data_IF_730975793673
#
_entry.id   IF_730975793673
#
_cell.length_a   1.000
_cell.length_b   1.000
_cell.length_c   1.000
_cell.angle_alpha   90.00
_cell.angle_beta   90.00
_cell.angle_gamma   90.00
#
_symmetry.space_group_name_H-M   'P 1'
#
loop_
_entity.id
_entity.type
_entity.pdbx_description
1 polymer ?
#
# COMPACT_ATOMS: atom_id res chain seq x y z
N UNK A 1 -48.61 -33.87 -6.76
CA UNK A 1 -47.62 -34.89 -7.62
C UNK A 1 -47.00 -33.49 -8.28
N UNK A 2 -45.89 -32.53 -7.92
CA UNK A 2 -45.37 -31.72 -8.32
C UNK A 2 -43.67 -31.70 -8.77
N UNK A 3 -43.13 -32.28 -9.84
CA UNK A 3 -42.09 -32.54 -9.89
C UNK A 3 -42.06 -31.36 -11.52
N UNK A 4 -41.79 -30.37 -11.80
CA UNK A 4 -40.83 -29.84 -13.18
C UNK A 4 -40.77 -28.44 -12.75
N UNK A 5 -39.55 -27.97 -11.61
CA UNK A 5 -38.97 -27.28 -12.12
C UNK A 5 -37.40 -26.46 -11.67
N UNK A 6 -36.79 -27.29 -12.39
CA UNK A 6 -34.85 -27.71 -11.73
C UNK A 6 -34.05 -28.44 -12.90
N UNK A 7 -34.36 -28.74 -13.64
CA UNK A 7 -33.94 -28.75 -15.31
C UNK A 7 -33.05 -27.68 -16.02
N UNK A 8 -33.63 -26.26 -15.93
CA UNK A 8 -33.26 -24.80 -16.74
C UNK A 8 -32.18 -24.78 -15.81
N UNK A 9 -32.18 -24.41 -14.70
CA UNK A 9 -30.56 -24.21 -13.88
C UNK A 9 -29.71 -24.66 -13.73
N UNK A 10 -29.34 -26.11 -14.46
CA UNK A 10 -28.93 -26.80 -13.64
C UNK A 10 -27.57 -26.59 -15.19
N UNK A 11 -28.29 -26.29 -16.37
CA UNK A 11 -27.79 -26.23 -17.21
C UNK A 11 -26.63 -24.52 -17.71
N UNK A 12 -27.80 -23.96 -16.98
CA UNK A 12 -26.99 -22.87 -16.96
C UNK A 12 -25.65 -22.52 -16.13
N UNK A 13 -25.64 -23.26 -15.18
CA UNK A 13 -24.42 -23.47 -14.08
C UNK A 13 -23.61 -24.25 -14.74
N UNK A 14 -23.75 -25.32 -15.50
CA UNK A 14 -22.88 -25.99 -16.08
C UNK A 14 -22.27 -25.42 -17.64
N UNK A 15 -23.19 -24.61 -18.63
CA UNK A 15 -22.39 -23.52 -19.20
C UNK A 15 -21.24 -22.33 -18.59
N UNK A 16 -21.93 -21.77 -17.62
CA UNK A 16 -21.20 -20.80 -17.10
C UNK A 16 -19.05 -21.42 -16.02
N UNK A 17 -19.70 -22.35 -15.78
CA UNK A 17 -18.68 -23.50 -14.79
C UNK A 17 -17.54 -23.97 -16.35
N UNK A 18 -18.07 -24.58 -17.41
CA UNK A 18 -16.86 -24.93 -18.26
C UNK A 18 -16.33 -23.48 -19.28
N UNK A 19 -17.11 -22.49 -18.84
CA UNK A 19 -16.48 -21.16 -19.27
C UNK A 19 -15.22 -21.01 -18.87
N UNK A 20 -15.60 -20.95 -17.59
CA UNK A 20 -14.58 -20.45 -16.63
C UNK A 20 -13.44 -21.41 -16.54
N UNK A 21 -13.65 -22.62 -16.61
CA UNK A 21 -12.51 -23.46 -16.59
C UNK A 21 -11.59 -23.41 -17.71
N UNK A 22 -12.31 -23.10 -19.09
CA UNK A 22 -11.36 -23.19 -20.12
C UNK A 22 -10.59 -21.90 -20.52
N UNK A 23 -10.59 -20.81 -19.47
CA UNK A 23 -9.84 -19.85 -19.37
C UNK A 23 -8.71 -19.68 -18.01
N UNK A 24 -8.68 -21.01 -17.44
CA UNK A 24 -7.88 -21.24 -16.49
C UNK A 24 -6.72 -21.59 -15.91
N UNK A 25 -6.50 -22.36 -17.83
CA UNK A 25 -5.31 -22.98 -18.33
C UNK A 25 -4.71 -22.13 -19.55
N UNK A 26 -4.16 -20.95 -19.41
CA UNK A 26 -3.42 -20.10 -20.02
C UNK A 26 -2.58 -19.79 -19.18
N UNK A 27 -1.24 -19.97 -19.61
CA UNK A 27 -0.04 -18.84 -18.52
C UNK A 27 -0.65 -17.22 -19.22
N UNK A 28 -1.08 -16.64 -17.73
CA UNK A 28 -1.46 -15.37 -17.57
C UNK A 28 0.07 -14.86 -17.27
N UNK A 29 0.89 -14.43 -18.87
CA UNK A 29 1.98 -13.30 -18.61
C UNK A 29 0.82 -12.04 -18.94
N UNK A 30 1.26 -11.47 -17.44
CA UNK A 30 0.40 -10.07 -17.45
C UNK A 30 1.42 -9.30 -17.88
N UNK A 31 1.75 -9.19 -18.95
CA UNK A 31 2.07 -7.77 -19.62
C UNK A 31 0.75 -6.54 -19.70
N UNK A 32 1.23 -5.97 -18.92
CA UNK A 32 0.48 -4.54 -18.92
C UNK A 32 1.05 -3.41 -19.99
N UNK A 33 0.37 -3.03 -20.77
CA UNK A 33 0.45 -1.97 -22.22
C UNK A 33 -0.24 -1.21 -21.62
N UNK A 34 0.70 0.33 -22.01
CA UNK A 34 -0.16 1.59 -22.41
C UNK A 34 -1.32 1.87 -22.83
N UNK A 35 -2.28 2.72 -21.71
CA UNK A 35 -3.62 3.01 -21.90
C UNK A 35 -3.56 3.60 -23.40
N UNK A 36 -4.02 3.15 -24.52
CA UNK A 36 -4.83 3.75 -25.87
C UNK A 36 -6.20 3.63 -25.75
N UNK A 37 -7.18 5.11 -25.98
CA UNK A 37 -7.94 5.31 -25.61
C UNK A 37 -9.36 4.20 -26.70
N UNK A 38 -10.06 3.67 -26.40
CA UNK A 38 -11.07 3.49 -26.72
C UNK A 38 -12.42 2.49 -25.66
N UNK A 39 -11.97 2.08 -24.87
CA UNK A 39 -12.83 1.13 -23.59
C UNK A 39 -14.00 1.72 -23.24
N UNK A 40 -14.30 2.94 -22.89
CA UNK A 40 -15.24 3.21 -21.88
C UNK A 40 -16.02 3.31 -21.93
N UNK A 41 -17.12 2.89 -22.58
CA UNK A 41 -18.46 2.21 -22.78
C UNK A 41 -19.04 0.97 -22.40
N UNK A 42 -18.29 0.39 -22.22
CA UNK A 42 -19.01 -1.25 -21.71
C UNK A 42 -18.46 -1.62 -20.32
N UNK A 43 -18.04 -0.93 -19.64
CA UNK A 43 -17.76 -0.76 -17.81
C UNK A 43 -18.66 -0.23 -17.22
N UNK A 44 -20.10 0.25 -17.65
CA UNK A 44 -20.98 0.74 -16.69
C UNK A 44 -21.76 -0.38 -16.21
N UNK A 45 -22.00 -1.06 -16.70
CA UNK A 45 -23.55 -2.11 -16.35
C UNK A 45 -22.59 -3.58 -15.50
N UNK A 46 -21.23 -3.75 -15.06
CA UNK A 46 -20.79 -4.49 -14.35
C UNK A 46 -20.60 -3.75 -12.89
N UNK A 47 -20.44 -2.21 -12.86
CA UNK A 47 -19.77 -1.96 -11.66
C UNK A 47 -21.66 -2.38 -10.39
N UNK A 48 -22.43 -2.62 -10.85
CA UNK A 48 -23.55 -2.29 -10.50
C UNK A 48 -24.05 -4.12 -9.84
N UNK A 49 -23.46 -5.08 -9.93
CA UNK A 49 -23.81 -6.44 -9.93
C UNK A 49 -22.35 -7.27 -8.63
N UNK A 50 -21.55 -6.16 -8.64
CA UNK A 50 -20.74 -6.30 -7.63
C UNK A 50 -20.85 -6.21 -6.19
N UNK A 51 -21.34 -4.47 -6.37
CA UNK A 51 -21.87 -3.82 -5.13
C UNK A 51 -23.21 -4.78 -4.70
N UNK A 52 -23.59 -6.00 -5.48
CA UNK A 52 -25.07 -6.44 -4.46
C UNK A 52 -24.50 -7.68 -3.64
N UNK A 53 -23.27 -8.23 -4.16
CA UNK A 53 -22.94 -9.48 -3.32
C UNK A 53 -21.96 -8.97 -1.91
N UNK A 54 -21.76 -7.74 -2.09
CA UNK A 54 -21.03 -7.29 -0.68
C UNK A 54 -22.01 -6.95 0.75
N UNK A 55 -23.39 -6.80 0.08
CA UNK A 55 -23.97 -6.10 0.62
C UNK A 55 -24.78 -7.41 1.87
N UNK A 56 -24.93 -8.74 1.44
CA UNK A 56 -25.81 -9.78 1.80
C UNK A 56 -24.57 -9.94 2.80
N UNK A 57 -23.76 -10.08 3.16
CA UNK A 57 -22.74 -10.52 4.57
C UNK A 57 -22.54 -9.12 5.39
N UNK A 58 -23.60 -8.86 5.69
CA UNK A 58 -23.32 -7.72 7.74
C UNK A 58 -23.06 -8.85 9.16
N UNK A 59 -22.28 -9.39 9.21
CA UNK A 59 -21.88 -10.07 10.43
C UNK A 59 -20.62 -10.00 10.78
N UNK A 60 -19.76 -9.51 11.41
CA UNK A 60 -18.83 -9.88 12.38
C UNK A 60 -17.64 -10.13 12.25
N UNK A 61 -16.78 -9.11 11.39
CA UNK A 61 -14.98 -9.71 12.38
C UNK A 61 -14.96 -8.32 12.93
N UNK A 62 -15.62 -8.63 14.75
CA UNK A 62 -14.61 -7.88 15.38
C UNK A 62 -13.40 -8.73 15.39
N UNK A 63 -12.51 -8.29 14.44
CA UNK A 63 -10.97 -8.48 15.38
C UNK A 63 -10.92 -7.41 16.11
N UNK A 64 -10.97 -7.57 17.55
CA UNK A 64 -11.04 -6.95 18.32
C UNK A 64 -9.09 -6.70 18.34
N UNK A 65 -8.69 -5.69 18.38
CA UNK A 65 -7.82 -5.04 18.90
C UNK A 65 -7.56 -5.84 20.14
N UNK A 66 -6.70 -7.38 20.30
CA UNK A 66 -6.07 -7.58 21.18
C UNK A 66 -4.72 -6.43 21.43
N UNK A 67 -5.22 -5.65 22.47
CA UNK A 67 -4.07 -4.48 22.63
C UNK A 67 -2.57 -5.00 23.31
N UNK A 68 -2.04 -5.23 22.23
CA UNK A 68 -0.96 -6.17 21.98
C UNK A 68 0.08 -5.05 22.63
N UNK A 69 1.05 -5.07 23.91
CA UNK A 69 1.94 -4.21 23.93
C UNK A 69 2.58 -3.70 22.99
N UNK A 70 2.79 -2.04 22.90
CA UNK A 70 3.38 -1.23 21.91
C UNK A 70 4.67 -2.09 22.09
N UNK A 71 5.46 -2.36 22.93
CA UNK A 71 7.09 -2.56 23.27
C UNK A 71 7.31 -3.97 22.25
N UNK A 72 6.52 -4.81 22.91
CA UNK A 72 6.62 -6.17 22.08
C UNK A 72 6.04 -6.20 20.59
N UNK A 73 5.12 -5.10 20.14
CA UNK A 73 4.71 -5.12 18.87
C UNK A 73 5.94 -4.36 17.63
N UNK A 74 6.92 -3.04 18.92
CA UNK A 74 7.96 -2.78 18.11
C UNK A 74 8.69 -3.39 17.74
N UNK A 75 9.33 -4.62 18.46
CA UNK A 75 10.37 -5.47 18.42
C UNK A 75 9.92 -6.51 17.51
N UNK A 76 8.62 -6.86 17.06
CA UNK A 76 8.19 -7.29 16.10
C UNK A 76 8.43 -6.57 14.19
N UNK A 77 8.13 -5.97 14.17
CA UNK A 77 8.18 -4.74 13.33
C UNK A 77 9.79 -4.77 13.24
N UNK A 78 10.70 -4.22 14.01
CA UNK A 78 12.00 -4.22 14.23
C UNK A 78 12.60 -5.42 13.33
N UNK A 79 12.35 -6.50 13.63
CA UNK A 79 12.76 -8.08 13.19
C UNK A 79 12.26 -7.88 11.87
N UNK A 80 10.90 -8.00 11.46
CA UNK A 80 10.18 -7.74 10.12
C UNK A 80 11.14 -7.11 9.47
N UNK A 81 11.42 -5.98 9.49
CA UNK A 81 12.23 -4.96 8.62
C UNK A 81 13.51 -5.59 7.82
N UNK A 82 14.22 -6.09 8.64
CA UNK A 82 15.11 -7.37 7.72
C UNK A 82 16.02 -6.48 6.54
N UNK A 83 15.50 -4.64 6.87
CA UNK A 83 16.58 -3.92 6.07
C UNK A 83 18.18 -4.04 5.30
N UNK A 84 19.04 -4.59 6.19
CA UNK A 84 20.56 -5.16 6.13
C UNK A 84 20.44 -5.94 5.32
N UNK A 85 19.40 -6.71 5.07
CA UNK A 85 19.56 -8.06 4.18
C UNK A 85 20.25 -7.72 2.94
N UNK A 86 20.95 -8.94 2.26
CA UNK A 86 21.30 -8.28 0.70
C UNK A 86 19.97 -8.53 -0.24
N UNK A 87 18.92 -8.86 -0.01
CA UNK A 87 18.19 -8.86 -1.16
C UNK A 87 17.13 -7.26 -0.65
N UNK A 88 17.34 -6.49 0.26
CA UNK A 88 17.05 -5.44 0.40
C UNK A 88 17.55 -4.16 0.12
N UNK A 89 19.09 -4.45 0.09
CA UNK A 89 20.58 -3.79 -0.10
C UNK A 89 20.54 -3.67 -1.42
N UNK A 90 20.49 -4.91 -2.40
CA UNK A 90 20.59 -4.85 -3.94
C UNK A 90 19.35 -4.41 -4.24
N UNK A 91 18.39 -4.28 -4.09
CA UNK A 91 17.10 -3.44 -4.99
C UNK A 91 17.00 -1.98 -4.12
N UNK A 92 17.43 -1.87 -3.56
CA UNK A 92 17.89 -0.25 -2.76
C UNK A 92 18.77 0.59 -3.96
N UNK A 93 19.93 -0.56 -4.09
CA UNK A 93 21.27 -0.14 -4.55
C UNK A 93 20.96 0.46 -6.31
N UNK A 94 20.17 -0.87 -6.80
CA UNK A 94 19.60 -0.58 -7.98
C UNK A 94 18.73 0.76 -8.26
N UNK A 95 17.77 1.15 -7.36
CA UNK A 95 17.06 2.14 -7.52
C UNK A 95 18.04 3.48 -7.06
N UNK A 96 19.06 3.75 -6.71
CA UNK A 96 19.45 4.45 -6.28
C UNK A 96 21.26 4.68 -7.53
N UNK A 97 21.40 3.74 -8.22
CA UNK A 97 21.57 3.42 -9.48
C UNK A 97 21.12 4.27 -10.73
N UNK A 98 19.86 4.52 -10.51
CA UNK A 98 18.58 4.98 -11.22
C UNK A 98 18.50 6.15 -11.20
N UNK A 99 18.70 6.64 -9.82
CA UNK A 99 18.29 7.70 -9.57
C UNK A 99 19.46 8.61 -8.95
N UNK A 100 20.90 8.95 -8.72
CA UNK A 100 21.91 9.14 -7.90
C UNK A 100 21.59 10.57 -7.23
N UNK A 101 21.03 10.59 -6.50
CA UNK A 101 20.94 12.14 -5.55
C UNK A 101 20.06 12.38 -5.52
N UNK A 102 19.24 11.82 -6.13
CA UNK A 102 17.60 12.49 -6.25
C UNK A 102 16.56 11.77 -5.78
N UNK A 103 16.68 12.02 -4.29
CA UNK A 103 15.85 10.87 -3.31
C UNK A 103 14.56 10.90 -3.45
N UNK A 104 13.90 12.12 -4.30
CA UNK A 104 12.32 12.42 -4.62
C UNK A 104 12.09 11.04 -5.33
N UNK A 105 12.46 11.03 -6.76
CA UNK A 105 12.43 9.68 -7.35
C UNK A 105 13.09 8.33 -7.02
N UNK A 106 13.74 8.15 -5.91
CA UNK A 106 13.87 7.32 -5.43
C UNK A 106 12.44 6.49 -4.43
N UNK A 107 12.29 7.71 -3.77
CA UNK A 107 11.24 7.03 -3.12
C UNK A 107 9.82 7.06 -4.10
N UNK A 108 9.74 7.61 -5.28
CA UNK A 108 8.71 7.47 -6.16
C UNK A 108 9.05 5.95 -7.03
N UNK A 109 10.04 5.76 -7.38
CA UNK A 109 10.41 4.34 -7.85
C UNK A 109 10.39 3.35 -6.78
N UNK A 110 10.23 3.17 -5.84
CA UNK A 110 10.51 2.45 -4.32
C UNK A 110 8.87 2.56 -4.10
N UNK A 111 7.95 3.39 -3.96
CA UNK A 111 6.66 3.39 -3.78
C UNK A 111 6.34 2.56 -5.62
N UNK A 112 6.29 2.38 -6.53
CA UNK A 112 6.23 1.97 -7.79
C UNK A 112 6.38 0.47 -7.76
N UNK A 113 7.82 0.63 -7.51
CA UNK A 113 8.13 -0.73 -7.07
C UNK A 113 7.58 -1.97 -6.54
N UNK A 114 7.16 -1.61 -5.12
CA UNK A 114 6.13 -2.49 -4.49
C UNK A 114 5.16 -2.27 -4.48
N UNK A 115 4.27 -1.03 -5.15
CA UNK A 115 3.04 -0.84 -4.86
C UNK A 115 2.46 -1.55 -6.14
N UNK A 116 3.25 -1.42 -7.43
CA UNK A 116 2.88 -2.20 -9.02
C UNK A 116 2.30 -3.73 -8.98
N UNK A 117 3.87 -4.21 -7.81
CA UNK A 117 3.79 -5.80 -7.79
C UNK A 117 2.98 -6.42 -6.33
N UNK A 118 2.99 -5.75 -5.56
CA UNK A 118 2.19 -5.89 -4.78
C UNK A 118 0.65 -7.18 -4.51
N UNK A 119 0.99 -8.16 -4.07
CA UNK A 119 -0.67 -9.14 -4.03
C UNK A 119 -1.17 -9.34 -2.20
N UNK A 120 -2.12 -8.36 -2.45
CA UNK A 120 -2.68 -8.31 -1.09
C UNK A 120 -2.95 -9.87 -0.71
N UNK A 121 -2.60 -10.19 0.51
CA UNK A 121 -2.88 -12.16 1.30
C UNK A 121 -2.92 -11.84 2.52
N UNK A 122 -4.32 -11.72 3.01
CA UNK A 122 -4.27 -11.48 4.56
C UNK A 122 -3.66 -13.05 5.49
N UNK A 123 -3.03 -13.38 6.60
CA UNK A 123 -2.66 -14.00 7.02
C UNK A 123 -4.06 -15.28 7.56
N UNK A 124 -3.84 -16.03 7.31
CA UNK A 124 -5.07 -17.10 7.81
C UNK A 124 -4.48 -17.59 9.34
N UNK A 125 -4.51 -17.42 9.87
CA UNK A 125 -4.00 -17.41 11.44
C UNK A 125 -2.47 -18.72 11.80
N UNK A 126 -2.24 -19.04 10.54
CA UNK A 126 -1.40 -20.28 10.71
C UNK A 126 0.37 -20.26 10.25
N UNK A 127 0.29 -19.49 11.04
CA UNK A 127 2.19 -18.71 10.58
C UNK A 127 2.82 -17.92 11.19
N UNK A 128 3.90 -17.59 11.06
CA UNK A 128 4.65 -16.17 11.66
C UNK A 128 3.63 -15.03 11.65
N UNK A 129 3.32 -14.34 12.63
CA UNK A 129 2.86 -12.62 12.58
C UNK A 129 2.98 -12.15 11.86
N UNK A 130 4.48 -11.73 11.54
CA UNK A 130 5.14 -10.78 10.79
C UNK A 130 6.23 -11.18 9.93
N UNK A 131 6.26 -11.21 8.47
CA UNK A 131 6.71 -11.40 7.23
C UNK A 131 8.49 -10.44 7.23
N UNK A 132 9.27 -10.95 7.00
CA UNK A 132 10.71 -10.61 7.01
C UNK A 132 10.58 -9.71 5.41
N UNK A 133 10.48 -8.73 5.31
CA UNK A 133 10.75 -7.78 3.96
C UNK A 133 11.61 -8.47 3.30
N UNK A 134 13.02 -9.13 3.73
CA UNK A 134 13.39 -10.02 2.73
C UNK A 134 13.14 -11.15 1.88
N UNK A 135 12.11 -11.01 2.90
CA UNK A 135 11.21 -13.00 1.63
C UNK A 135 9.92 -11.72 1.02
N UNK A 136 9.46 -10.93 1.61
CA UNK A 136 8.50 -9.40 1.06
C UNK A 136 8.92 -9.42 -0.28
N UNK A 137 9.76 -8.85 -0.55
CA UNK A 137 11.08 -8.55 -1.64
C UNK A 137 10.75 -9.04 -2.74
N UNK A 138 10.85 -10.83 -2.43
CA UNK A 138 11.03 -11.50 -3.61
C UNK A 138 9.51 -12.03 -4.19
N UNK A 139 8.58 -11.54 -3.03
CA UNK A 139 7.21 -12.12 -4.20
C UNK A 139 6.09 -11.04 -4.18
N UNK A 140 6.56 -10.09 -3.38
CA UNK A 140 5.70 -8.53 -3.24
C UNK A 140 4.60 -9.64 -2.69
N UNK A 141 4.43 -10.20 -1.67
CA UNK A 141 2.59 -10.78 -1.10
C UNK A 141 2.56 -10.65 0.63
N UNK A 142 1.86 -10.19 0.51
CA UNK A 142 1.55 -10.34 2.09
C UNK A 142 0.07 -9.78 2.51
N UNK A 143 -0.09 -9.19 3.96
CA UNK A 143 -1.04 -8.33 4.59
C UNK A 143 -0.38 -6.75 4.73
N UNK A 144 -1.34 -5.79 5.24
CA UNK A 144 -0.89 -4.46 5.96
C UNK A 144 0.63 -4.36 6.17
N UNK A 145 1.07 -5.65 7.50
CA UNK A 145 2.15 -5.22 8.34
C UNK A 145 3.27 -5.73 7.29
N UNK A 146 3.08 -6.73 6.23
CA UNK A 146 4.03 -7.00 5.18
C UNK A 146 4.47 -5.74 4.37
N UNK A 147 3.52 -5.20 3.83
CA UNK A 147 3.82 -4.24 2.96
C UNK A 147 4.43 -2.86 3.88
N UNK A 148 3.75 -2.35 4.93
CA UNK A 148 4.27 -1.43 5.92
C UNK A 148 6.13 -1.66 5.93
N UNK A 149 6.34 -3.01 6.54
CA UNK A 149 7.44 -3.12 6.97
C UNK A 149 8.91 -3.48 5.71
N UNK A 150 8.02 -3.59 4.67
CA UNK A 150 8.30 -3.51 2.94
C UNK A 150 9.09 -2.09 2.59
N UNK A 151 8.14 -1.67 2.74
CA UNK A 151 8.12 -0.10 2.30
C UNK A 151 9.49 0.81 3.36
N UNK A 152 9.29 0.76 4.63
CA UNK A 152 10.28 1.46 5.42
C UNK A 152 11.51 0.83 5.29
N UNK A 153 11.85 -0.40 5.02
CA UNK A 153 13.06 -1.28 4.53
C UNK A 153 13.71 -0.72 3.96
N UNK A 154 12.93 -0.76 2.31
CA UNK A 154 13.33 -0.02 1.19
C UNK A 154 13.72 1.30 1.96
N UNK A 155 12.64 2.19 2.05
CA UNK A 155 13.41 3.55 2.28
C UNK A 155 14.96 3.85 3.29
N UNK A 156 15.05 3.24 4.60
CA UNK A 156 15.93 2.75 5.20
C UNK A 156 17.53 2.38 4.56
N UNK A 157 17.21 1.37 3.53
CA UNK A 157 18.16 0.97 2.60
C UNK A 157 18.58 1.91 1.54
N UNK A 158 17.66 2.91 1.13
CA UNK A 158 18.26 4.08 0.67
C UNK A 158 18.99 5.05 1.13
N UNK A 159 19.15 4.73 2.37
CA UNK A 159 20.03 5.90 3.66
C UNK A 159 18.76 7.00 3.66
N UNK A 160 17.39 6.68 3.83
CA UNK A 160 16.59 7.50 4.60
C UNK A 160 16.04 7.18 5.76
N UNK A 161 14.96 7.70 5.95
CA UNK A 161 14.10 7.33 7.40
C UNK A 161 12.69 6.74 7.27
N UNK A 162 12.09 6.25 7.63
CA UNK A 162 11.06 5.93 7.58
C UNK A 162 9.96 5.02 8.91
N UNK A 163 8.54 5.23 9.28
CA UNK A 163 7.88 4.71 10.11
C UNK A 163 6.46 3.99 9.85
N UNK A 164 5.99 3.28 10.78
CA UNK A 164 5.23 2.61 10.95
C UNK A 164 4.11 3.11 11.31
N UNK A 165 3.02 3.38 11.17
CA UNK A 165 1.83 3.95 12.06
C UNK A 165 0.63 2.68 11.88
N UNK A 166 -0.20 2.98 13.11
CA UNK A 166 -1.02 1.81 13.18
C UNK A 166 -2.36 2.46 13.15
N UNK A 167 -3.32 2.08 12.38
CA UNK A 167 -4.36 2.45 12.39
C UNK A 167 -5.52 1.46 12.95
N UNK A 168 -7.42 2.27 13.47
CA UNK A 168 -7.97 1.15 13.50
C UNK A 168 -7.80 0.32 12.01
N UNK A 169 -7.63 -1.15 12.05
CA UNK A 169 -7.74 -2.70 11.53
C UNK A 169 -6.55 -2.17 10.60
N UNK A 170 -5.98 -1.31 10.57
CA UNK A 170 -4.85 -0.83 9.52
C UNK A 170 -3.12 -0.50 10.12
N UNK A 171 -1.97 -1.07 9.30
CA UNK A 171 -0.76 -0.17 9.71
C UNK A 171 -0.52 -0.01 7.85
N UNK A 172 0.15 1.34 8.25
CA UNK A 172 0.87 1.82 6.72
C UNK A 172 2.03 2.46 7.33
N UNK A 173 2.96 2.64 6.17
CA UNK A 173 4.56 2.88 5.80
C UNK A 173 4.27 4.93 6.03
N UNK A 174 5.02 5.53 6.59
CA UNK A 174 5.50 6.71 6.30
C UNK A 174 7.12 7.01 5.81
N UNK A 175 6.94 7.59 5.23
CA UNK A 175 8.47 8.62 4.66
C UNK A 175 8.72 9.75 5.23
N UNK A 176 10.13 10.18 5.86
CA UNK A 176 10.27 11.07 6.47
C UNK A 176 11.12 12.29 4.93
N UNK A 177 10.40 13.41 4.81
CA UNK A 177 10.26 13.85 3.73
C UNK A 177 11.38 15.37 4.05
N UNK A 178 11.46 15.69 5.34
CA UNK A 178 12.42 17.09 6.01
C UNK A 178 11.76 17.53 7.68
N UNK A 179 12.60 18.03 7.79
CA UNK A 179 11.96 19.05 9.15
C UNK A 179 12.18 20.83 9.12
N UNK A 180 11.04 21.11 9.49
CA UNK A 180 10.34 22.29 9.81
C UNK A 180 10.09 23.19 8.37
N UNK A 181 10.07 21.87 7.40
CA UNK A 181 9.64 22.54 6.13
C UNK A 181 8.92 23.77 5.65
N UNK A 182 9.60 24.67 4.58
CA UNK A 182 8.72 25.76 4.71
C UNK A 182 7.94 25.36 3.63
N UNK A 183 6.85 26.22 3.47
CA UNK A 183 5.53 25.96 2.29
C UNK A 183 6.21 25.76 1.07
N UNK A 184 7.17 26.75 0.35
CA UNK A 184 7.96 26.65 -1.02
C UNK A 184 8.54 25.15 -0.94
N UNK A 185 9.48 24.46 0.48
CA UNK A 185 9.66 22.99 0.35
C UNK A 185 8.94 22.03 -0.18
N UNK A 186 7.55 21.76 0.89
CA UNK A 186 6.54 21.30 0.34
C UNK A 186 5.91 21.45 -0.98
N UNK A 187 6.10 22.35 -1.33
CA UNK A 187 5.77 22.61 -2.86
C UNK A 187 6.55 22.04 -3.72
N UNK A 188 8.17 22.23 -3.52
CA UNK A 188 8.87 21.48 -4.22
C UNK A 188 8.89 20.03 -4.61
N UNK A 189 8.58 19.34 -3.19
CA UNK A 189 8.24 18.11 -2.85
C UNK A 189 7.29 17.67 -4.28
N UNK A 190 6.12 18.19 -4.26
CA UNK A 190 4.71 17.85 -5.18
C UNK A 190 5.39 18.61 -6.20
N UNK A 191 5.88 19.19 -6.61
CA UNK A 191 6.76 19.38 -8.35
C UNK A 191 7.39 18.32 -8.71
N UNK A 192 8.19 17.93 -8.03
CA UNK A 192 9.18 16.85 -8.34
C UNK A 192 8.50 15.34 -8.21
N UNK A 193 7.46 15.10 -7.59
CA UNK A 193 6.40 14.35 -7.48
C UNK A 193 5.78 13.71 -9.44
N UNK A 194 5.76 15.02 -9.10
CA UNK A 194 4.87 15.01 -10.20
C UNK A 194 5.82 15.19 -11.86
N UNK A 195 6.75 15.62 -11.73
CA UNK A 195 7.76 15.96 -12.88
C UNK A 195 8.24 14.22 -13.00
N UNK A 196 8.78 13.36 -11.75
CA UNK A 196 8.45 11.78 -11.73
C UNK A 196 7.79 10.95 -12.72
N UNK A 197 6.26 11.20 -12.25
CA UNK A 197 5.35 10.86 -13.19
C UNK A 197 4.80 11.03 -14.43
N UNK A 198 5.74 12.64 -14.96
CA UNK A 198 5.10 13.25 -15.94
C UNK A 198 6.23 11.97 -17.45
N UNK A 199 7.61 12.70 -16.42
CA UNK A 199 8.99 11.71 -17.20
C UNK A 199 8.64 10.16 -17.67
N UNK A 200 7.72 9.67 -16.06
CA UNK A 200 7.25 8.06 -16.49
C UNK A 200 6.38 7.87 -17.74
N UNK A 201 5.61 8.35 -17.29
CA UNK A 201 3.97 8.32 -17.90
C UNK A 201 3.25 8.94 -18.75
N UNK A 202 4.14 9.81 -18.64
CA UNK A 202 3.22 11.05 -19.86
C UNK A 202 2.15 11.89 -18.81
N UNK A 203 1.71 11.54 -18.09
CA UNK A 203 0.61 12.36 -17.74
C UNK A 203 1.09 13.18 -16.26
N UNK A 204 0.56 14.60 -17.33
CA UNK A 204 0.77 15.59 -16.22
C UNK A 204 0.20 15.73 -15.32
N UNK A 205 0.56 16.38 -13.76
CA UNK A 205 -0.56 16.68 -12.83
C UNK A 205 -0.90 14.97 -12.19
N UNK A 206 -0.03 14.23 -12.19
CA UNK A 206 -0.51 12.82 -11.66
C UNK A 206 -1.42 13.23 -10.08
N UNK A 207 -0.54 13.90 -9.04
CA UNK A 207 -0.83 14.00 -8.29
C UNK A 207 -1.10 15.69 -8.04
N UNK A 208 -2.80 16.30 -7.23
CA UNK A 208 -3.85 17.26 -6.93
C UNK A 208 -3.24 17.78 -5.15
N UNK A 209 -2.81 16.75 -4.41
CA UNK A 209 -2.93 16.90 -3.15
C UNK A 209 -2.09 15.91 -2.51
N UNK A 210 -0.62 16.30 -1.61
CA UNK A 210 -0.08 15.70 -0.80
C UNK A 210 -0.62 15.85 1.12
N UNK A 211 -0.58 14.77 0.99
CA UNK A 211 -1.25 14.07 2.83
C UNK A 211 0.38 13.98 3.74
N UNK A 212 0.45 14.99 4.67
CA UNK A 212 1.60 14.17 5.66
C UNK A 212 1.34 14.89 7.06
N UNK A 213 2.11 14.52 8.19
CA UNK A 213 2.13 14.13 9.46
C UNK A 213 3.49 14.84 9.79
N UNK A 214 2.98 16.00 10.84
CA UNK A 214 4.10 16.71 11.94
C UNK A 214 4.67 16.22 13.06
N UNK A 215 5.98 15.65 13.64
CA UNK A 215 5.61 16.01 14.44
C UNK A 215 5.98 16.71 15.65
N UNK A 216 6.11 17.10 16.61
CA UNK A 216 6.00 18.07 17.50
C UNK A 216 7.54 18.67 17.43
N UNK A 217 8.45 17.70 16.96
CA UNK A 217 10.11 18.17 16.79
C UNK A 217 10.24 19.46 15.24
N UNK A 218 9.39 18.75 14.89
CA UNK A 218 8.96 19.86 13.51
C UNK A 218 9.53 18.53 12.05
N UNK A 219 9.69 16.95 12.43
CA UNK A 219 9.70 16.45 11.56
C UNK A 219 8.22 16.24 10.70
N UNK A 220 8.47 16.02 9.18
CA UNK A 220 7.55 16.08 8.07
C UNK A 220 7.42 14.06 7.73
N UNK A 221 6.66 13.89 7.87
CA UNK A 221 6.21 12.38 7.10
C UNK A 221 5.18 12.26 6.19
N UNK A 222 5.34 11.99 5.23
CA UNK A 222 4.80 11.77 4.23
C UNK A 222 4.21 10.19 4.40
N UNK A 223 2.56 10.13 3.97
CA UNK A 223 2.16 9.04 3.81
C UNK A 223 2.37 8.10 2.56
N UNK A 224 2.69 6.73 2.30
CA UNK A 224 2.99 5.74 1.66
C UNK A 224 2.54 4.60 1.37
N UNK A 225 0.99 4.25 2.00
CA UNK A 225 0.09 3.48 1.77
C UNK A 225 -0.51 3.19 0.20
N UNK A 226 -0.62 1.88 0.44
CA UNK A 226 -1.13 1.17 -1.58
C UNK A 226 -2.54 1.45 -1.97
N UNK A 227 -3.35 2.43 -0.50
CA UNK A 227 -4.56 2.49 -0.66
C UNK A 227 -5.08 3.37 -2.14
N UNK A 228 -3.66 4.40 -2.57
CA UNK A 228 -3.96 4.72 -3.63
C UNK A 228 -2.82 4.51 -4.64
N UNK A 229 -3.36 5.14 -5.41
CA UNK A 229 -1.93 5.29 -6.62
C UNK A 229 -0.74 6.01 -6.91
N UNK A 230 -0.53 6.61 -5.85
CA UNK A 230 0.45 7.47 -6.01
C UNK A 230 1.22 8.04 -4.30
N UNK A 231 2.13 8.00 -4.47
CA UNK A 231 2.57 8.58 -2.99
C UNK A 231 2.65 9.61 -2.34
N UNK A 232 2.22 10.11 -0.75
CA UNK A 232 1.79 11.05 -0.39
C UNK A 232 -0.02 11.31 -0.53
N UNK A 233 -0.80 10.57 -0.65
CA UNK A 233 -2.08 10.32 -0.93
C UNK A 233 -2.93 10.46 0.29
N UNK A 234 -3.90 10.13 0.53
CA UNK A 234 -4.79 10.43 1.64
C UNK A 234 -4.64 9.45 2.21
N UNK A 235 -4.36 9.67 3.98
CA UNK A 235 -4.32 8.71 5.42
C UNK A 235 -5.65 8.06 4.90
N UNK A 236 -5.77 6.81 5.65
CA UNK A 236 -6.81 5.89 6.04
C UNK A 236 -7.68 6.96 7.23
N UNK A 237 -9.21 7.21 7.46
CA UNK A 237 -9.47 8.12 8.39
C UNK A 237 -9.78 7.28 9.57
N UNK A 238 -9.41 7.20 10.44
CA UNK A 238 -9.23 6.40 11.93
C UNK A 238 -10.34 7.23 12.75
N UNK A 239 -11.06 6.65 13.36
CA UNK A 239 -11.87 7.22 14.09
C UNK A 239 -10.88 8.52 15.23
N UNK A 240 -11.86 9.83 14.79
CA UNK A 240 -11.17 10.32 15.47
C UNK A 240 -11.06 10.72 17.06
N UNK A 241 -9.98 10.72 18.01
CA UNK A 241 -9.78 10.58 19.15
C UNK A 241 -8.86 9.36 19.40
N UNK A 242 -8.36 8.84 18.71
CA UNK A 242 -7.41 7.13 18.46
C UNK A 242 -6.52 7.50 18.41
N UNK A 243 -5.57 6.96 19.51
CA UNK A 243 -4.09 7.22 19.49
C UNK A 243 -3.29 6.20 18.79
N UNK A 244 -2.86 6.65 17.71
CA UNK A 244 -2.07 5.90 16.95
C UNK A 244 -0.53 5.23 17.35
N UNK A 245 -0.01 4.48 17.22
CA UNK A 245 0.89 3.81 17.81
C UNK A 245 2.34 3.96 16.71
N UNK A 246 2.94 5.31 16.60
CA UNK A 246 4.32 5.30 15.77
C UNK A 246 5.42 4.80 15.86
N UNK A 247 5.83 3.62 15.30
CA UNK A 247 7.22 2.94 14.89
C UNK A 247 8.26 3.31 14.09
N UNK A 248 9.77 3.46 14.63
CA UNK A 248 9.94 4.60 13.82
C UNK A 248 11.50 3.04 13.49
N UNK A 249 11.89 3.23 12.43
CA UNK A 249 12.98 2.33 11.83
C UNK A 249 13.96 1.97 13.16
N UNK A 250 14.05 2.83 13.92
CA UNK A 250 14.95 2.79 15.00
C UNK A 250 14.77 1.94 16.10
N UNK A 251 13.34 1.00 16.03
CA UNK A 251 12.75 0.83 17.00
C UNK A 251 12.30 1.52 18.59
N UNK A 252 12.13 2.71 17.77
CA UNK A 252 11.44 3.85 19.17
C UNK A 252 10.26 3.87 18.89
N UNK A 253 9.21 3.93 19.78
CA UNK A 253 7.97 4.09 19.25
C UNK A 253 7.38 5.14 20.57
N UNK A 254 6.55 5.40 19.98
CA UNK A 254 5.21 6.49 20.37
C UNK A 254 4.02 6.59 20.51
N UNK A 255 2.65 6.73 21.43
CA UNK A 255 1.81 6.38 21.09
C UNK A 255 1.01 7.94 21.12
N UNK A 256 0.86 8.72 20.18
CA UNK A 256 0.14 9.71 19.92
C UNK A 256 -1.17 10.04 18.66
N UNK A 257 -1.88 11.27 19.30
CA UNK A 257 -2.77 11.50 18.27
C UNK A 257 -2.34 12.40 16.97
N UNK A 258 -2.04 11.71 15.62
CA UNK A 258 -1.79 12.46 14.96
C UNK A 258 -2.35 13.41 13.81
N UNK A 259 -2.34 14.37 13.36
CA UNK A 259 -2.67 15.87 12.65
C UNK A 259 -2.41 15.74 10.94
N UNK A 260 -3.00 14.57 10.25
CA UNK A 260 -3.41 15.08 9.65
C UNK A 260 -3.11 16.36 9.08
N UNK A 261 -2.57 16.84 8.05
CA UNK A 261 -2.16 18.36 6.84
C UNK A 261 -2.08 17.81 5.80
N UNK A 262 -2.69 18.24 4.66
CA UNK A 262 -2.95 18.29 3.36
C UNK A 262 -2.58 19.61 2.52
N UNK A 263 -2.00 19.43 1.23
CA UNK A 263 -1.55 20.47 0.73
C UNK A 263 -1.98 20.59 -0.45
N UNK A 264 -2.86 21.68 -1.36
CA UNK A 264 -3.72 21.30 -2.93
C UNK A 264 -2.34 21.94 -4.16
N UNK A 265 -2.51 21.46 -4.89
CA UNK A 265 -1.62 22.00 -5.85
C UNK A 265 -2.30 22.34 -7.56
#
# INVERSE_FOLDING_TARGET
MRALYILPLWNLINKYTSFIFKYRLLPVVYNKPYFRTTTIIKMRTYRFLILAVIMLFPAAINSGQTNLDPEFTSKFFIKAMDYGSPQIRNAADEIIKKYPGNNISQICETFDLVYLHWKYKEHNGNGEPYVRASKSILTFTGDCKDYASLMVSMFVALGGDGRLVTATNHIYPEVYIGKHMSQASLDSVVIMINKYYEAKSGYKKFMSMIHYHVDSDGAVWMNMDWQSYYPGSKFIEDKSGDKNLVIYSTGKYKEEELQELSLSF
#
